data_IF_722225878714
#
_entry.id   IF_722225878714
#
_cell.length_a   1.000
_cell.length_b   1.000
_cell.length_c   1.000
_cell.angle_alpha   90.00
_cell.angle_beta   90.00
_cell.angle_gamma   90.00
#
_symmetry.space_group_name_H-M   'P 1'
#
loop_
_entity.id
_entity.type
_entity.pdbx_description
1 polymer ?
#
# COMPACT_ATOMS: atom_id res chain seq x y z
N UNK A 1 4.36 -10.87 -12.40
CA UNK A 1 3.66 -11.94 -13.48
C UNK A 1 2.42 -11.16 -14.19
N UNK A 2 2.28 -11.43 -15.38
CA UNK A 2 1.57 -10.81 -16.26
C UNK A 2 0.00 -11.01 -16.02
N UNK A 3 -0.92 -9.69 -15.06
CA UNK A 3 -2.04 -9.79 -15.26
C UNK A 3 -3.00 -10.14 -16.06
N UNK A 4 -2.47 -10.17 -17.15
CA UNK A 4 -3.87 -10.30 -18.16
C UNK A 4 -3.67 -12.38 -18.18
N UNK A 5 -3.05 -12.99 -18.30
CA UNK A 5 -2.94 -14.24 -18.36
C UNK A 5 -3.09 -14.98 -16.80
N UNK A 6 -3.04 -14.29 -15.21
CA UNK A 6 -4.06 -14.45 -14.13
C UNK A 6 -5.57 -14.25 -14.76
N UNK A 7 -6.13 -13.21 -14.94
CA UNK A 7 -7.09 -12.95 -15.61
C UNK A 7 -7.75 -13.84 -16.48
N UNK A 8 -7.18 -14.74 -17.20
CA UNK A 8 -7.94 -15.73 -18.09
C UNK A 8 -7.51 -16.78 -17.18
N UNK A 9 -6.79 -17.30 -16.44
CA UNK A 9 -6.41 -18.69 -15.83
C UNK A 9 -7.49 -18.55 -14.44
N UNK A 10 -7.28 -17.82 -13.86
CA UNK A 10 -8.20 -17.60 -12.75
C UNK A 10 -9.36 -17.53 -12.53
N UNK A 11 -10.32 -18.17 -12.25
CA UNK A 11 -11.37 -18.40 -12.06
C UNK A 11 -11.96 -17.68 -10.58
N UNK A 12 -11.47 -17.23 -9.73
CA UNK A 12 -12.15 -16.52 -8.25
C UNK A 12 -11.36 -15.06 -8.54
N UNK A 13 -10.79 -14.47 -9.71
CA UNK A 13 -10.51 -12.94 -10.12
C UNK A 13 -11.69 -12.48 -9.91
N UNK A 14 -12.47 -12.75 -10.72
CA UNK A 14 -14.04 -11.70 -11.02
C UNK A 14 -14.55 -11.99 -9.39
N UNK A 15 -14.58 -13.03 -8.91
CA UNK A 15 -14.91 -13.12 -7.40
C UNK A 15 -14.71 -12.15 -6.71
N UNK A 16 -12.84 -11.70 -6.52
CA UNK A 16 -11.87 -10.70 -5.81
C UNK A 16 -12.61 -9.67 -6.29
N UNK A 17 -12.45 -9.39 -7.41
CA UNK A 17 -12.97 -7.85 -8.16
C UNK A 17 -13.91 -7.83 -7.51
N UNK A 18 -15.16 -8.04 -7.72
CA UNK A 18 -16.44 -8.28 -7.18
C UNK A 18 -16.74 -7.74 -5.31
N UNK A 19 -16.11 -8.55 -4.84
CA UNK A 19 -16.02 -8.01 -3.47
C UNK A 19 -15.15 -6.75 -3.11
N UNK A 20 -14.10 -6.59 -3.51
CA UNK A 20 -13.58 -5.67 -3.10
C UNK A 20 -14.49 -4.47 -3.91
N UNK A 21 -14.96 -4.66 -4.51
CA UNK A 21 -16.30 -3.34 -5.58
C UNK A 21 -17.27 -3.29 -4.71
N UNK A 22 -18.09 -3.97 -3.78
CA UNK A 22 -18.80 -3.88 -3.09
C UNK A 22 -18.28 -3.16 -1.86
N UNK A 23 -17.00 -4.30 -0.94
CA UNK A 23 -16.27 -3.53 -0.32
C UNK A 23 -16.38 -1.94 -0.40
N UNK A 24 -15.26 -1.28 -1.55
CA UNK A 24 -15.03 0.01 -1.57
C UNK A 24 -16.19 0.60 -1.57
N UNK A 25 -17.67 0.31 -2.26
CA UNK A 25 -18.88 0.92 -2.36
C UNK A 25 -19.54 1.15 -0.78
N UNK A 26 -19.45 0.02 -0.37
CA UNK A 26 -19.58 0.42 1.51
C UNK A 26 -19.02 1.14 2.26
N UNK A 27 -17.63 1.38 1.48
CA UNK A 27 -16.96 2.60 2.85
C UNK A 27 -17.14 3.96 2.03
N UNK A 28 -17.97 3.53 1.30
CA UNK A 28 -18.54 5.48 0.48
C UNK A 28 -16.99 5.71 -0.68
N UNK A 29 -16.91 5.07 -1.47
CA UNK A 29 -15.87 5.01 -2.53
C UNK A 29 -16.55 4.60 -3.74
N UNK A 30 -17.26 4.68 -4.45
CA UNK A 30 -18.32 4.13 -5.37
C UNK A 30 -17.05 3.89 -6.48
N UNK A 31 -17.53 3.08 -7.25
CA UNK A 31 -17.01 2.95 -8.65
C UNK A 31 -15.44 3.70 -9.06
N UNK A 32 -14.61 3.56 -7.61
CA UNK A 32 -13.12 4.32 -7.96
C UNK A 32 -12.32 3.05 -8.41
N UNK A 33 -12.57 1.56 -7.89
CA UNK A 33 -12.04 0.58 -8.32
C UNK A 33 -12.07 0.31 -10.06
N UNK A 34 -13.37 0.55 -10.61
CA UNK A 34 -13.43 0.43 -12.18
C UNK A 34 -12.54 1.79 -13.27
N UNK A 35 -12.13 2.58 -12.36
CA UNK A 35 -11.30 3.70 -12.85
C UNK A 35 -9.72 3.52 -13.05
N UNK A 36 -9.43 2.62 -11.89
CA UNK A 36 -8.09 2.14 -11.35
C UNK A 36 -7.21 1.11 -12.01
N UNK A 37 -6.40 1.33 -12.27
CA UNK A 37 -5.14 -0.05 -12.78
C UNK A 37 -5.01 -1.04 -11.72
N UNK A 38 -5.25 -2.21 -11.96
CA UNK A 38 -4.88 -2.91 -11.20
C UNK A 38 -3.24 -4.43 -11.38
N UNK A 39 -2.75 -4.38 -10.50
CA UNK A 39 -1.86 -5.37 -10.32
C UNK A 39 -1.92 -6.33 -9.88
N UNK A 40 -1.11 -7.80 -9.66
CA UNK A 40 -0.79 -8.78 -9.17
C UNK A 40 0.78 -8.97 -8.90
N UNK A 41 0.70 -9.00 -7.19
CA UNK A 41 1.96 -8.75 -6.92
C UNK A 41 2.36 -9.63 -6.22
N UNK A 42 3.35 -10.23 -5.53
CA UNK A 42 4.05 -11.21 -4.85
C UNK A 42 5.43 -10.60 -3.59
N UNK A 43 5.16 -10.64 -2.41
CA UNK A 43 5.85 -10.26 -1.63
C UNK A 43 6.14 -11.04 -0.18
N UNK A 44 7.54 -11.61 -0.34
CA UNK A 44 8.39 -12.35 1.05
C UNK A 44 7.86 -11.56 2.28
N UNK A 45 8.09 -10.14 2.27
CA UNK A 45 8.55 -9.05 3.78
C UNK A 45 8.75 -8.65 2.82
N UNK A 46 8.97 -7.07 3.76
CA UNK A 46 9.61 -5.76 3.16
C UNK A 46 9.89 -4.89 4.49
N UNK A 47 10.93 -4.56 4.06
CA UNK A 47 11.96 -3.51 5.20
C UNK A 47 11.02 -2.25 5.27
N UNK A 48 10.87 -1.10 6.02
CA UNK A 48 10.68 -0.13 6.35
C UNK A 48 10.61 0.94 4.96
N UNK A 49 9.81 1.31 4.06
CA UNK A 49 9.89 2.60 3.25
C UNK A 49 8.29 2.58 3.04
N UNK A 50 8.42 4.18 2.22
CA UNK A 50 6.67 4.68 1.53
C UNK A 50 7.26 4.67 -0.44
N UNK A 51 6.19 4.31 -0.72
CA UNK A 51 5.76 4.27 -2.35
C UNK A 51 5.92 5.78 -2.46
N UNK A 52 5.43 7.06 -1.57
CA UNK A 52 4.83 8.36 -2.74
C UNK A 52 5.84 9.02 -2.97
N UNK A 53 6.94 8.60 -3.31
CA UNK A 53 8.24 9.32 -3.61
C UNK A 53 7.89 8.89 -5.60
N UNK A 54 7.00 7.93 -5.51
CA UNK A 54 6.48 7.17 -7.29
C UNK A 54 4.79 7.08 -7.21
N UNK A 55 4.83 7.12 -6.23
CA UNK A 55 2.64 7.06 -6.35
C UNK A 55 2.11 7.83 -5.44
N UNK A 56 2.59 8.88 -5.16
CA UNK A 56 2.31 10.04 -4.39
C UNK A 56 0.98 10.87 -4.90
N UNK A 57 0.88 10.36 -6.23
CA UNK A 57 -1.13 10.72 -6.60
C UNK A 57 -1.96 9.66 -6.49
N UNK A 58 -1.67 8.63 -6.01
CA UNK A 58 -2.17 7.43 -5.16
C UNK A 58 -2.40 7.23 -4.20
N UNK A 59 -3.60 6.57 -3.83
CA UNK A 59 -3.51 5.67 -2.39
C UNK A 59 -3.04 4.11 -2.81
N UNK A 60 -3.23 3.61 -2.13
CA UNK A 60 -3.03 1.64 -2.28
C UNK A 60 -3.85 0.90 -1.37
N UNK A 61 -5.20 0.29 -2.50
CA UNK A 61 -6.14 -0.39 -1.95
C UNK A 61 -5.63 -2.25 -2.05
N UNK A 62 -4.96 -2.55 -1.21
CA UNK A 62 -4.58 -4.17 -1.39
C UNK A 62 -5.51 -5.13 -1.26
N UNK A 63 -6.10 -6.29 -1.99
CA UNK A 63 -6.79 -7.25 -1.01
C UNK A 63 -5.30 -8.61 -0.96
N UNK A 64 -5.60 -9.08 -0.32
CA UNK A 64 -4.40 -10.26 0.56
C UNK A 64 -5.27 -11.87 -0.38
N UNK A 65 -4.14 -12.53 -0.42
CA UNK A 65 -4.79 -13.60 -1.33
C UNK A 65 -4.68 -14.70 -0.74
N UNK A 66 -2.79 -14.65 -0.46
CA UNK A 66 -2.55 -15.96 0.41
C UNK A 66 -3.11 -16.38 2.40
N UNK A 67 -2.77 -17.34 2.08
CA UNK A 67 -3.49 -17.94 3.36
C UNK A 67 -2.43 -17.18 4.42
N UNK A 68 -2.66 -17.43 5.81
CA UNK A 68 -2.09 -16.88 6.66
C UNK A 68 -0.77 -17.40 7.24
N UNK A 69 0.88 -16.47 6.72
CA UNK A 69 1.83 -16.80 7.31
C UNK A 69 2.39 -16.05 8.23
N UNK A 70 1.88 -15.98 9.16
CA UNK A 70 1.99 -15.23 10.37
C UNK A 70 2.92 -13.71 10.48
N UNK A 71 2.61 -12.94 9.48
CA UNK A 71 3.00 -11.61 9.08
C UNK A 71 1.71 -10.73 9.22
N UNK A 72 2.53 -9.21 9.08
CA UNK A 72 1.94 -8.32 9.28
C UNK A 72 2.12 -7.31 8.53
N UNK A 73 1.35 -6.86 7.74
CA UNK A 73 1.38 -5.25 7.70
C UNK A 73 2.02 -4.46 8.70
N UNK A 74 2.46 -3.82 8.71
CA UNK A 74 2.72 -2.62 10.16
C UNK A 74 3.34 -1.42 9.57
N UNK A 75 2.63 -0.44 10.49
CA UNK A 75 3.02 0.92 9.95
C UNK A 75 3.29 2.05 11.07
N UNK A 76 5.29 1.76 11.36
CA UNK A 76 5.48 2.10 12.46
C UNK A 76 5.24 3.66 12.90
N UNK A 77 4.87 4.43 12.25
CA UNK A 77 4.42 5.45 12.63
C UNK A 77 2.73 5.41 13.53
N UNK A 78 2.52 5.02 13.31
CA UNK A 78 1.15 4.47 13.96
C UNK A 78 0.93 3.63 14.81
N UNK A 79 2.12 2.65 14.80
CA UNK A 79 1.51 1.49 15.43
C UNK A 79 0.78 0.61 15.10
N UNK A 80 0.14 0.57 13.92
CA UNK A 80 -1.14 -0.35 13.51
C UNK A 80 -0.48 -1.33 12.55
N UNK A 81 -0.97 -2.55 12.91
CA UNK A 81 -0.72 -4.12 12.70
C UNK A 81 -1.78 -4.45 12.08
N UNK A 82 -1.62 -5.29 10.82
CA UNK A 82 -2.68 -5.75 9.91
C UNK A 82 -2.09 -7.16 9.95
N UNK A 83 -2.73 -7.95 10.37
CA UNK A 83 -2.63 -9.25 10.07
C UNK A 83 -3.17 -9.88 8.65
N UNK A 84 -1.80 -10.28 7.97
CA UNK A 84 -2.03 -10.79 6.42
C UNK A 84 -2.41 -11.98 6.54
N UNK A 85 -3.74 -11.74 6.37
CA UNK A 85 -4.63 -13.05 6.27
C UNK A 85 -5.72 -13.33 4.90
N UNK A 86 -5.69 -14.55 4.16
CA UNK A 86 -6.71 -14.34 3.11
C UNK A 86 -8.28 -13.44 2.99
N UNK A 87 -8.32 -12.64 2.29
CA UNK A 87 -9.54 -11.64 2.26
C UNK A 87 -9.37 -10.55 2.81
N UNK A 88 -8.22 -9.97 3.60
CA UNK A 88 -7.80 -8.92 4.27
C UNK A 88 -7.69 -8.06 3.04
N UNK A 89 -7.81 -6.22 4.00
CA UNK A 89 -8.50 -5.36 2.28
C UNK A 89 -7.77 -4.27 2.90
N UNK A 90 -6.94 -3.40 2.57
CA UNK A 90 -6.61 -2.39 3.16
C UNK A 90 -6.34 -1.42 2.24
N UNK A 91 -6.35 -0.25 2.64
CA UNK A 91 -6.99 1.24 1.67
C UNK A 91 -5.75 2.11 2.60
N UNK A 92 -4.38 2.53 1.91
CA UNK A 92 -3.53 3.57 2.53
C UNK A 92 -3.16 4.16 1.71
N UNK A 93 -2.74 5.50 2.32
CA UNK A 93 -1.76 6.06 1.67
C UNK A 93 -0.50 6.00 1.54
N UNK A 94 0.02 6.08 0.06
CA UNK A 94 1.52 5.62 -0.61
C UNK A 94 2.77 6.05 0.27
N UNK A 95 2.57 6.99 1.15
CA UNK A 95 3.17 8.22 1.52
C UNK A 95 3.56 8.10 3.78
N UNK A 96 2.47 6.87 3.78
CA UNK A 96 2.67 6.66 4.88
C UNK A 96 3.57 5.03 4.92
N UNK A 97 4.74 5.57 5.83
CA UNK A 97 5.71 4.28 6.67
C UNK A 97 5.41 2.99 6.26
N UNK A 98 5.55 2.46 5.67
CA UNK A 98 5.40 1.17 6.07
C UNK A 98 6.00 -0.66 6.06
N UNK A 99 5.72 -1.56 6.03
CA UNK A 99 6.76 -2.98 5.81
C UNK A 99 5.83 -4.35 6.34
N UNK A 100 6.57 -5.40 5.59
CA UNK A 100 5.81 -6.57 6.14
C UNK A 100 7.09 -7.11 7.21
N UNK A 101 6.38 -7.54 8.10
CA UNK A 101 7.34 -8.06 9.25
C UNK A 101 6.69 -9.62 9.66
N UNK A 102 6.86 -9.95 10.90
CA UNK A 102 6.79 -11.42 11.97
C UNK A 102 6.01 -10.71 12.55
N UNK A 103 4.62 -11.63 12.90
CA UNK A 103 3.84 -11.16 13.62
C UNK A 103 4.33 -11.36 15.40
N UNK A 104 4.43 -10.41 15.82
CA UNK A 104 4.70 -10.30 17.10
C UNK A 104 6.59 -9.70 17.19
N UNK A 105 6.22 -9.25 16.26
CA UNK A 105 8.26 -9.25 15.98
C UNK A 105 7.66 -7.51 16.04
N UNK A 106 9.10 -7.21 16.89
CA UNK A 106 9.01 -5.10 16.92
C UNK A 106 9.93 -4.83 15.96
N UNK A 107 9.97 -5.28 15.05
CA UNK A 107 10.41 -4.60 13.49
C UNK A 107 10.88 -5.29 12.23
N UNK A 108 11.30 -4.96 11.24
CA UNK A 108 11.49 -6.18 9.90
C UNK A 108 12.99 -6.68 10.39
N UNK A 109 13.17 -7.76 10.22
CA UNK A 109 14.40 -8.32 10.33
C UNK A 109 14.31 -9.72 9.04
N UNK A 110 15.70 -9.52 8.53
CA UNK A 110 15.83 -10.67 7.17
C UNK A 110 15.52 -11.98 7.55
N UNK A 111 16.40 -12.67 8.66
CA UNK A 111 16.43 -13.86 9.66
C UNK A 111 15.12 -14.58 9.19
N UNK A 112 13.64 -13.62 9.59
CA UNK A 112 12.38 -14.13 9.59
C UNK A 112 11.76 -14.22 8.65
N UNK A 113 12.79 -14.24 7.23
CA UNK A 113 12.29 -14.06 5.65
C UNK A 113 13.05 -15.39 5.42
N UNK A 114 14.05 -16.05 6.04
CA UNK A 114 15.14 -17.05 5.43
C UNK A 114 14.24 -18.48 4.59
N UNK A 115 15.55 -18.60 3.18
CA UNK A 115 14.71 -18.74 1.94
C UNK A 115 14.22 -20.53 1.97
N UNK A 116 14.01 -20.92 3.54
CA UNK A 116 13.44 -22.32 3.59
C UNK A 116 12.38 -22.01 4.35
N UNK A 117 11.74 -21.10 4.42
CA UNK A 117 10.39 -20.47 4.85
C UNK A 117 9.45 -20.05 3.79
N UNK A 118 7.80 -20.60 3.82
CA UNK A 118 6.75 -20.26 2.83
C UNK A 118 6.42 -18.55 4.10
N UNK A 119 7.25 -17.57 3.56
CA UNK A 119 6.37 -16.36 3.84
C UNK A 119 5.87 -15.37 2.51
N UNK A 120 5.46 -16.50 1.69
CA UNK A 120 4.93 -15.25 -0.07
C UNK A 120 3.87 -15.05 0.27
N UNK A 121 3.64 -13.83 0.06
CA UNK A 121 1.76 -13.07 0.25
C UNK A 121 2.29 -12.56 -1.40
N UNK A 122 0.48 -13.28 -1.48
CA UNK A 122 0.28 -12.91 -3.46
C UNK A 122 -1.05 -11.67 -2.80
N UNK A 123 -0.97 -10.49 -3.75
CA UNK A 123 -1.93 -9.89 -3.33
C UNK A 123 -2.38 -8.93 -4.62
N UNK A 124 -4.32 -8.60 -4.83
CA UNK A 124 -4.39 -7.72 -5.70
C UNK A 124 -3.85 -6.24 -5.10
N UNK A 125 -3.22 -5.60 -5.93
CA UNK A 125 -3.43 -3.86 -5.54
C UNK A 125 -4.21 -3.57 -6.78
N UNK A 126 -4.68 -1.89 -6.28
CA UNK A 126 -5.19 -0.89 -7.17
C UNK A 126 -4.74 0.30 -6.77
N UNK A 127 -4.23 1.46 -7.64
CA UNK A 127 -3.51 2.38 -7.34
C UNK A 127 -5.28 3.30 -7.79
N UNK A 128 -5.53 3.63 -6.23
CA UNK A 128 -6.61 4.70 -6.48
C UNK A 128 -6.28 6.02 -6.23
N UNK A 129 -6.57 7.20 -7.06
CA UNK A 129 -6.37 8.45 -7.37
C UNK A 129 -6.54 9.35 -5.85
N UNK A 130 -5.48 9.83 -5.45
CA UNK A 130 -5.94 10.41 -3.99
C UNK A 130 -6.76 12.16 -4.41
N UNK A 131 -7.01 12.55 -5.25
CA UNK A 131 -7.37 13.81 -5.86
C UNK A 131 -8.85 13.56 -5.50
N UNK A 132 -9.17 12.30 -6.03
CA UNK A 132 -11.01 11.45 -5.77
C UNK A 132 -11.37 11.95 -4.37
N UNK A 133 -12.55 12.98 -4.54
CA UNK A 133 -12.96 13.27 -3.25
C UNK A 133 -13.47 12.27 -2.04
N UNK A 134 -13.81 11.25 -2.65
CA UNK A 134 -14.04 10.11 -1.53
C UNK A 134 -13.05 9.55 -1.06
N UNK A 135 -12.05 9.41 -2.31
CA UNK A 135 -10.41 9.03 -1.86
C UNK A 135 -10.35 9.66 -0.29
N UNK A 136 -9.65 10.96 -1.19
CA UNK A 136 -9.41 11.91 0.33
C UNK A 136 -9.95 12.22 1.31
N UNK A 137 -11.27 12.13 1.25
CA UNK A 137 -12.24 12.07 2.53
C UNK A 137 -11.89 11.34 3.25
N UNK A 138 -11.66 9.90 3.27
CA UNK A 138 -11.84 8.56 3.57
C UNK A 138 -10.30 8.58 4.31
N UNK A 139 -9.18 9.04 3.73
CA UNK A 139 -8.13 9.19 3.96
C UNK A 139 -7.35 10.06 4.67
N UNK A 140 -8.45 11.19 5.29
CA UNK A 140 -8.23 12.69 5.65
C UNK A 140 -7.49 13.41 4.99
N UNK A 141 -6.99 13.12 3.22
CA UNK A 141 -6.09 14.32 3.01
C UNK A 141 -6.75 15.27 2.77
N UNK A 142 -5.26 16.20 3.09
CA UNK A 142 -6.14 17.54 2.80
C UNK A 142 -4.89 18.54 1.57
N UNK A 143 -5.55 18.98 0.74
CA UNK A 143 -4.93 19.55 -0.35
C UNK A 143 -4.60 20.92 -0.19
N UNK A 144 -3.40 21.10 0.34
CA UNK A 144 -3.12 22.56 0.40
C UNK A 144 -2.13 22.91 -0.38
N UNK A 145 -2.55 23.15 -2.10
CA UNK A 145 -2.04 23.53 -3.03
C UNK A 145 -1.41 24.55 -3.58
N UNK A 146 -0.03 24.96 -3.55
CA UNK A 146 0.59 26.10 -4.19
C UNK A 146 0.86 25.90 -5.69
N UNK A 147 0.10 26.62 -6.57
CA UNK A 147 0.04 26.58 -7.38
C UNK A 147 1.09 27.14 -8.34
N UNK A 148 1.91 28.20 -7.94
CA UNK A 148 2.95 28.28 -8.03
C UNK A 148 4.29 27.22 -8.15
N UNK A 149 4.58 26.96 -7.14
CA UNK A 149 5.36 25.75 -6.73
C UNK A 149 4.99 24.56 -7.73
N UNK A 150 3.91 24.43 -7.91
CA UNK A 150 3.51 22.79 -8.53
C UNK A 150 4.00 22.80 -9.62
N UNK A 151 3.65 24.36 -10.45
CA UNK A 151 4.02 24.39 -11.45
C UNK A 151 5.67 24.20 -12.34
N UNK A 152 6.40 23.99 -11.05
CA UNK A 152 7.88 23.50 -11.01
C UNK A 152 8.39 22.38 -11.05
N UNK A 153 7.67 21.99 -10.27
CA UNK A 153 7.90 20.01 -9.60
C UNK A 153 7.55 18.85 -11.34
N UNK A 154 8.74 18.74 -11.48
CA UNK A 154 9.00 17.63 -12.57
C UNK A 154 8.61 16.53 -12.43
N UNK A 155 8.87 16.04 -10.70
CA UNK A 155 8.52 14.54 -9.97
C UNK A 155 7.81 14.78 -8.73
N UNK A 156 6.94 13.50 -8.27
CA UNK A 156 6.97 13.43 -7.13
C UNK A 156 7.97 13.38 -6.15
N UNK A 157 7.71 14.21 -4.68
CA UNK A 157 8.04 14.18 -3.93
C UNK A 157 7.62 13.93 -2.24
N UNK A 158 8.46 13.35 -1.38
CA UNK A 158 8.09 13.19 0.00
C UNK A 158 8.58 14.65 1.25
N UNK A 159 7.92 14.97 1.86
CA UNK A 159 8.35 16.09 2.53
C UNK A 159 7.98 15.82 3.89
N UNK A 160 8.68 15.42 4.94
CA UNK A 160 8.19 15.85 6.62
C UNK A 160 8.73 16.86 6.93
N UNK A 161 7.99 17.96 7.89
CA UNK A 161 8.09 19.31 8.51
C UNK A 161 8.65 20.30 7.67
N UNK A 162 8.34 20.43 6.09
CA UNK A 162 8.93 21.31 5.53
C UNK A 162 10.14 20.99 4.75
N UNK A 163 11.03 19.65 4.65
CA UNK A 163 11.94 19.25 4.37
C UNK A 163 11.56 17.92 3.41
N UNK A 164 12.87 17.38 2.68
CA UNK A 164 12.90 16.36 1.86
C UNK A 164 13.16 14.95 2.96
N UNK A 165 12.44 14.57 3.04
CA UNK A 165 12.36 13.17 3.83
C UNK A 165 12.40 12.09 3.26
N UNK A 166 13.37 10.78 3.96
CA UNK A 166 13.15 9.39 3.67
C UNK A 166 13.05 8.43 4.92
N UNK A 167 12.78 7.07 4.88
CA UNK A 167 12.34 6.27 5.91
C UNK A 167 13.08 5.12 5.98
N UNK A 168 13.65 5.20 7.62
CA UNK A 168 15.00 4.38 8.04
C UNK A 168 14.47 2.72 8.42
N UNK A 169 14.93 2.17 6.96
CA UNK A 169 14.65 0.98 6.26
C UNK A 169 14.82 -0.16 7.63
N UNK A 170 14.84 0.13 8.68
CA UNK A 170 15.26 -1.15 9.95
C UNK A 170 14.17 -0.80 10.95
N UNK A 171 13.81 0.73 10.71
CA UNK A 171 13.04 1.31 12.23
C UNK A 171 11.64 1.91 11.67
N UNK A 172 11.68 2.32 10.54
CA UNK A 172 10.20 3.02 9.74
C UNK A 172 10.32 4.44 10.39
N UNK A 173 11.36 4.90 10.93
CA UNK A 173 11.37 6.61 11.30
C UNK A 173 12.03 7.05 10.09
N UNK A 174 10.96 8.29 10.11
CA UNK A 174 11.72 10.15 9.22
C UNK A 174 12.89 10.29 9.80
N UNK A 175 13.90 10.19 8.73
CA UNK A 175 14.98 10.92 8.45
C UNK A 175 14.99 12.45 7.55
N UNK A 176 16.01 13.41 7.66
CA UNK A 176 15.64 14.37 6.80
C UNK A 176 16.85 13.58 5.69
N UNK A 177 16.54 13.94 4.59
CA UNK A 177 17.55 14.01 3.36
C UNK A 177 18.40 14.86 3.26
N UNK A 178 19.55 14.94 3.23
CA UNK A 178 20.44 16.01 2.93
C UNK A 178 20.53 16.77 1.69
#
# INVERSE_FOLDING_TARGET
MPLARTQARWPDYKHCVQAMSDWTCALGLPAVLASSDVALMACRGAKYHHDGAQYGGAAFCNLFLSEDRGLDLHFPSTGHRIPLTRGTAVIFDTGQPHGVIQRGSSGFNAVDFATDQDCIQIFLTWELPIEDAHVGQALKVVFDIDPSTSLHLDEEQVWSNGAPAAVCPESGRWYRVD
#
